data_IF_513855569807
#
_entry.id   IF_513855569807
#
_cell.length_a   1.000
_cell.length_b   1.000
_cell.length_c   1.000
_cell.angle_alpha   90.00
_cell.angle_beta   90.00
_cell.angle_gamma   90.00
#
_symmetry.space_group_name_H-M   'P 1'
#
loop_
_entity.id
_entity.type
_entity.pdbx_description
1 polymer ?
#
# COMPACT_ATOMS: atom_id res chain seq x y z
N UNK A 1 27.05 7.47 29.65
CA UNK A 1 25.61 8.12 30.05
C UNK A 1 25.69 9.02 30.99
N UNK A 2 25.05 9.78 31.11
CA UNK A 2 25.48 11.40 31.50
C UNK A 2 24.50 11.04 32.85
N UNK A 3 24.92 11.46 34.44
CA UNK A 3 23.45 11.32 35.23
C UNK A 3 23.37 13.08 35.53
N UNK A 4 22.05 13.25 34.12
CA UNK A 4 21.67 14.47 34.64
C UNK A 4 20.60 14.63 35.90
N UNK A 5 20.74 15.57 36.66
CA UNK A 5 19.80 15.44 38.01
C UNK A 5 18.30 15.77 37.53
N UNK A 6 18.62 16.46 36.54
CA UNK A 6 17.00 16.67 35.93
C UNK A 6 16.36 15.87 35.78
N UNK A 7 17.21 14.78 34.89
CA UNK A 7 15.99 13.84 34.35
C UNK A 7 15.67 12.45 35.71
N UNK A 8 16.38 12.74 36.45
CA UNK A 8 16.32 11.81 38.00
C UNK A 8 14.92 12.50 38.85
N UNK A 9 15.06 13.62 38.66
CA UNK A 9 14.13 14.95 40.05
C UNK A 9 12.42 14.31 38.77
N UNK A 10 12.46 14.51 37.48
CA UNK A 10 11.70 14.35 36.64
C UNK A 10 11.19 12.50 36.50
N UNK A 11 11.95 11.96 36.77
CA UNK A 11 11.59 10.35 36.62
C UNK A 11 11.68 9.62 38.00
N UNK A 12 11.64 10.48 39.04
CA UNK A 12 11.22 10.66 40.41
C UNK A 12 9.64 11.37 40.63
N UNK A 13 9.37 11.79 39.86
CA UNK A 13 8.04 13.11 39.89
C UNK A 13 7.18 12.42 39.65
N UNK A 14 7.67 11.67 38.34
CA UNK A 14 6.21 10.64 36.89
C UNK A 14 5.75 9.45 38.32
N UNK A 15 7.25 8.66 38.77
CA UNK A 15 6.87 7.89 39.27
C UNK A 15 5.85 7.53 41.03
N UNK A 16 6.50 8.46 41.76
CA UNK A 16 5.87 9.13 42.52
C UNK A 16 3.92 9.65 42.42
N UNK A 17 4.09 10.24 41.36
CA UNK A 17 2.78 10.49 40.89
C UNK A 17 1.83 8.92 40.36
N UNK A 18 2.73 8.07 39.83
CA UNK A 18 2.08 6.76 39.77
C UNK A 18 2.02 6.08 40.63
N UNK A 19 3.17 5.80 41.58
CA UNK A 19 2.25 5.06 43.21
C UNK A 19 1.25 5.73 43.63
N UNK A 20 1.28 6.80 43.37
CA UNK A 20 -0.58 7.20 44.61
C UNK A 20 -1.42 7.01 43.54
N UNK A 21 -1.50 7.37 42.53
CA UNK A 21 -2.57 6.80 40.45
C UNK A 21 -3.15 5.77 42.11
N UNK A 22 -1.75 4.98 41.63
CA UNK A 22 -2.05 3.09 41.32
C UNK A 22 -2.76 3.03 43.05
N UNK A 23 -2.38 3.44 44.11
CA UNK A 23 -3.03 3.35 45.76
C UNK A 23 -4.17 4.14 45.64
N UNK A 24 -4.66 5.16 45.18
CA UNK A 24 -5.96 5.71 44.79
C UNK A 24 -6.74 4.81 44.35
N UNK A 25 -6.50 4.31 43.10
CA UNK A 25 -7.00 3.22 42.58
C UNK A 25 -7.47 1.96 43.16
N UNK A 26 -6.43 1.10 43.79
CA UNK A 26 -6.15 0.14 44.45
C UNK A 26 -7.25 0.20 45.72
N UNK A 27 -7.12 1.60 46.35
CA UNK A 27 -8.04 1.41 47.57
C UNK A 27 -9.42 1.81 47.04
N UNK A 28 -9.97 2.09 46.21
CA UNK A 28 -11.29 2.25 45.95
C UNK A 28 -11.92 0.85 45.28
N UNK A 29 -11.04 -0.57 44.09
CA UNK A 29 -11.28 -1.39 44.36
C UNK A 29 -11.60 -1.99 45.67
N UNK A 30 -10.50 -2.00 46.81
CA UNK A 30 -10.84 -2.83 47.92
C UNK A 30 -11.87 -2.39 48.35
N UNK A 31 -12.53 -1.00 48.43
CA UNK A 31 -13.73 -0.29 49.07
C UNK A 31 -14.88 -1.28 48.94
N UNK A 32 -15.25 -1.17 47.45
CA UNK A 32 -16.09 -1.76 46.72
C UNK A 32 -15.94 -3.23 47.09
N UNK A 33 -14.62 -3.70 47.14
CA UNK A 33 -14.60 -5.32 46.72
C UNK A 33 -15.17 -5.71 48.34
N UNK A 34 -14.73 -5.14 49.41
CA UNK A 34 -15.07 -5.16 51.09
C UNK A 34 -17.04 -4.64 51.03
N UNK A 35 -17.49 -4.17 50.68
CA UNK A 35 -18.69 -4.02 50.73
C UNK A 35 -19.72 -4.63 49.90
N UNK A 36 -19.06 -5.30 48.98
CA UNK A 36 -19.85 -6.43 48.09
C UNK A 36 -19.53 -7.79 48.71
N UNK A 37 -18.37 -7.96 49.77
CA UNK A 37 -18.50 -9.23 50.27
C UNK A 37 -19.24 -9.20 51.62
N UNK A 38 -19.33 -8.10 52.47
CA UNK A 38 -20.65 -8.35 53.08
C UNK A 38 -22.11 -8.39 52.56
N UNK A 39 -22.14 -7.68 51.41
CA UNK A 39 -23.91 -8.34 50.60
C UNK A 39 -23.84 -9.56 50.83
N UNK A 40 -22.75 -9.86 49.53
CA UNK A 40 -23.29 -11.71 49.41
C UNK A 40 -23.02 -12.82 51.15
N UNK A 41 -22.30 -12.11 52.10
CA UNK A 41 -22.40 -13.06 52.96
C UNK A 41 -23.87 -12.77 53.69
N UNK A 42 -24.25 -11.44 53.61
CA UNK A 42 -25.67 -11.05 54.14
C UNK A 42 -26.95 -12.03 53.44
N UNK A 43 -26.81 -11.85 52.15
CA UNK A 43 -27.99 -12.90 50.89
C UNK A 43 -27.16 -14.23 51.35
N UNK A 44 -26.40 -15.10 51.68
CA UNK A 44 -25.70 -16.49 51.67
C UNK A 44 -26.57 -16.78 52.93
N UNK A 45 -26.14 -15.95 54.13
CA UNK A 45 -27.15 -16.37 55.88
C UNK A 45 -28.53 -16.37 55.15
N UNK A 46 -29.10 -14.97 54.66
CA UNK A 46 -30.45 -14.76 54.52
C UNK A 46 -30.97 -15.87 53.54
N UNK A 47 -30.57 -16.44 52.94
CA UNK A 47 -30.94 -18.05 51.98
C UNK A 47 -30.84 -19.28 52.95
N UNK A 48 -29.65 -19.19 54.05
CA UNK A 48 -29.27 -20.58 54.59
C UNK A 48 -30.52 -21.09 55.81
N UNK A 49 -30.54 -19.33 56.32
CA UNK A 49 -31.17 -18.87 57.91
C UNK A 49 -32.43 -18.83 57.48
N UNK A 50 -33.39 -19.36 58.94
CA UNK A 50 -34.26 -18.72 59.10
C UNK A 50 -34.15 -17.57 59.88
N UNK A 51 -34.79 -16.47 60.22
CA UNK A 51 -34.99 -15.35 60.81
C UNK A 51 -34.49 -15.88 62.72
N UNK A 52 -35.18 -16.92 63.00
CA UNK A 52 -35.51 -16.99 64.19
C UNK A 52 -33.87 -17.76 65.09
N UNK A 53 -33.40 -18.82 63.45
CA UNK A 53 -32.35 -19.78 63.68
C UNK A 53 -31.51 -18.63 64.19
N UNK A 54 -31.26 -17.24 63.24
CA UNK A 54 -30.28 -16.48 63.05
C UNK A 54 -30.12 -15.47 64.39
N UNK A 55 -31.36 -15.28 64.95
CA UNK A 55 -31.54 -14.26 66.00
C UNK A 55 -31.23 -15.15 67.27
N UNK A 56 -31.44 -16.41 67.17
CA UNK A 56 -31.27 -17.44 68.47
C UNK A 56 -29.59 -17.48 68.27
N UNK A 57 -29.17 -18.04 67.43
CA UNK A 57 -27.59 -18.33 67.18
C UNK A 57 -26.69 -16.87 67.54
N UNK A 58 -26.92 -15.80 67.20
CA UNK A 58 -26.35 -14.45 67.26
C UNK A 58 -26.30 -14.67 68.70
N UNK A 59 -27.75 -14.85 69.83
CA UNK A 59 -27.88 -14.88 71.14
C UNK A 59 -26.91 -15.53 71.86
N UNK A 60 -26.40 -17.09 71.27
CA UNK A 60 -25.84 -18.11 71.26
C UNK A 60 -24.33 -17.33 71.87
N UNK A 61 -23.88 -16.58 70.29
CA UNK A 61 -22.44 -16.21 70.15
C UNK A 61 -22.14 -14.90 71.15
N UNK A 62 -23.32 -13.99 71.46
CA UNK A 62 -23.28 -13.03 72.54
C UNK A 62 -22.80 -13.32 73.89
N UNK A 63 -23.83 -14.95 74.30
CA UNK A 63 -23.68 -14.98 75.20
C UNK A 63 -22.58 -16.00 75.70
N UNK A 64 -21.79 -16.32 74.43
CA UNK A 64 -20.31 -16.87 74.43
C UNK A 64 -19.07 -16.34 74.90
N UNK A 65 -19.43 -14.76 74.00
CA UNK A 65 -18.17 -13.90 73.66
C UNK A 65 -18.24 -12.86 74.86
N UNK A 66 -19.28 -13.13 76.17
CA UNK A 66 -19.57 -12.55 78.09
C UNK A 66 -19.19 -13.49 78.51
N UNK A 67 -18.66 -14.81 78.46
CA UNK A 67 -18.69 -16.03 79.57
C UNK A 67 -17.19 -15.31 80.13
N UNK A 68 -17.26 -15.08 79.53
CA UNK A 68 -15.36 -14.59 80.54
C UNK A 68 -15.53 -13.29 81.10
N UNK A 69 -16.88 -12.54 81.16
CA UNK A 69 -17.15 -11.03 81.85
C UNK A 69 -18.64 -11.40 82.79
N UNK A 70 -18.57 -12.64 83.63
CA UNK A 70 -20.02 -13.63 83.73
C UNK A 70 -20.12 -13.06 85.18
N UNK A 71 -18.97 -13.16 85.73
CA UNK A 71 -18.75 -12.98 87.46
C UNK A 71 -18.35 -11.55 87.74
N UNK A 72 -18.80 -10.48 86.58
CA UNK A 72 -18.19 -9.02 86.97
C UNK A 72 -19.76 -8.46 86.96
N UNK A 73 -20.67 -8.97 86.17
CA UNK A 73 -22.29 -8.52 85.91
C UNK A 73 -23.22 -9.31 87.22
N UNK A 74 -23.37 -7.96 88.35
CA UNK A 74 -23.97 -8.10 89.01
C UNK A 74 -25.72 -8.50 88.86
N UNK A 75 -26.11 -8.56 87.53
CA UNK A 75 -27.35 -8.70 87.61
C UNK A 75 -27.32 -9.44 85.75
N UNK A 76 -27.65 -10.68 86.33
CA UNK A 76 -27.48 -11.43 84.99
C UNK A 76 -28.67 -10.78 83.97
N UNK A 77 -27.93 -10.09 82.50
CA UNK A 77 -29.09 -10.36 81.80
C UNK A 77 -29.70 -11.84 81.06
N UNK A 78 -31.23 -11.30 81.05
CA UNK A 78 -32.17 -12.54 80.95
C UNK A 78 -32.53 -12.19 78.98
N UNK A 79 -32.46 -13.35 78.23
CA UNK A 79 -32.39 -13.27 76.62
C UNK A 79 -33.53 -13.81 76.53
N UNK A 80 -34.33 -13.38 75.40
CA UNK A 80 -35.65 -14.18 75.09
C UNK A 80 -35.54 -14.65 73.92
N UNK A 81 -35.45 -16.33 74.25
CA UNK A 81 -35.14 -17.16 72.92
C UNK A 81 -36.55 -17.63 72.39
N UNK A 82 -36.38 -17.30 70.87
CA UNK A 82 -37.84 -17.49 70.33
C UNK A 82 -37.95 -19.24 69.63
N UNK A 83 -38.89 -19.70 70.29
CA UNK A 83 -38.96 -21.12 69.74
C UNK A 83 -40.52 -21.71 69.08
N UNK A 84 -40.69 -21.47 67.97
CA UNK A 84 -41.36 -21.68 66.93
C UNK A 84 -42.38 -21.76 67.21
N UNK A 85 -42.35 -20.06 67.67
CA UNK A 85 -43.72 -19.36 68.36
C UNK A 85 -44.58 -19.39 70.21
N UNK A 86 -43.41 -19.43 70.72
CA UNK A 86 -43.09 -19.47 72.41
C UNK A 86 -41.67 -18.87 72.85
N UNK A 87 -41.78 -17.78 73.33
CA UNK A 87 -40.72 -17.02 73.81
C UNK A 87 -40.59 -17.85 75.14
N UNK A 88 -39.20 -17.68 75.40
CA UNK A 88 -39.01 -17.97 76.54
C UNK A 88 -37.13 -17.86 77.19
N UNK A 89 -37.59 -17.27 78.61
CA UNK A 89 -36.81 -16.18 78.98
C UNK A 89 -35.38 -16.82 79.91
N UNK A 90 -34.59 -16.91 79.20
CA UNK A 90 -33.00 -17.59 79.49
C UNK A 90 -31.75 -16.58 79.94
N UNK A 91 -31.50 -17.25 81.10
CA UNK A 91 -30.26 -16.33 81.31
C UNK A 91 -28.65 -16.99 80.55
N UNK A 92 -27.49 -16.13 80.53
CA UNK A 92 -26.71 -16.71 79.18
C UNK A 92 -26.25 -17.82 80.02
N UNK A 93 -25.71 -18.60 81.21
CA UNK A 93 -25.72 -19.99 81.73
C UNK A 93 -26.81 -21.07 80.57
N UNK A 94 -27.98 -20.91 80.97
CA UNK A 94 -28.90 -21.35 80.59
C UNK A 94 -29.10 -21.50 79.01
N UNK A 95 -29.15 -19.89 78.57
CA UNK A 95 -28.32 -20.11 76.73
C UNK A 95 -27.18 -20.80 76.14
N UNK A 96 -25.96 -21.13 77.05
CA UNK A 96 -24.87 -22.15 76.59
C UNK A 96 -25.04 -23.93 76.89
N UNK A 97 -25.79 -24.07 77.47
CA UNK A 97 -25.90 -25.11 78.04
C UNK A 97 -27.58 -26.17 76.91
N UNK A 98 -27.88 -25.16 76.47
CA UNK A 98 -29.42 -25.58 75.90
C UNK A 98 -28.91 -25.89 74.93
N UNK A 99 -29.37 -27.34 74.62
CA UNK A 99 -28.97 -27.85 72.87
C UNK A 99 -29.81 -27.57 71.78
N UNK A 100 -30.90 -26.72 71.91
CA UNK A 100 -31.38 -26.05 70.78
C UNK A 100 -30.57 -24.24 70.38
N UNK A 101 -30.21 -23.63 71.37
CA UNK A 101 -29.48 -22.38 71.58
C UNK A 101 -27.93 -22.96 70.73
N UNK A 102 -27.12 -24.07 71.29
CA UNK A 102 -26.19 -24.38 70.43
C UNK A 102 -26.09 -24.74 69.18
N UNK A 103 -26.89 -25.60 68.44
CA UNK A 103 -27.27 -26.53 67.21
C UNK A 103 -27.65 -24.70 66.67
N UNK A 104 -28.76 -23.61 66.92
CA UNK A 104 -28.55 -22.36 66.67
C UNK A 104 -27.06 -22.03 66.02
N UNK A 105 -26.57 -22.01 67.19
CA UNK A 105 -24.61 -21.02 66.94
C UNK A 105 -23.78 -22.50 65.94
N UNK A 106 -24.33 -23.58 65.76
CA UNK A 106 -23.25 -23.95 65.08
C UNK A 106 -23.66 -23.88 63.72
N UNK A 107 -25.42 -23.85 63.47
CA UNK A 107 -25.73 -23.80 62.26
C UNK A 107 -25.63 -21.68 61.61
N UNK A 108 -25.76 -21.45 62.56
CA UNK A 108 -25.38 -20.21 62.13
C UNK A 108 -23.80 -19.92 61.63
N UNK A 109 -22.87 -20.41 62.79
CA UNK A 109 -21.15 -20.57 62.42
C UNK A 109 -20.67 -21.13 61.01
N UNK A 110 -21.71 -22.47 60.54
CA UNK A 110 -21.25 -23.14 59.32
C UNK A 110 -21.61 -22.35 58.26
N UNK A 111 -22.58 -21.71 58.57
CA UNK A 111 -23.60 -20.93 57.16
C UNK A 111 -22.90 -19.76 57.24
N UNK A 112 -21.72 -18.67 58.22
CA UNK A 112 -20.90 -17.92 57.93
C UNK A 112 -19.82 -18.29 57.40
N UNK A 113 -19.29 -19.17 57.75
CA UNK A 113 -18.09 -19.94 56.56
C UNK A 113 -18.32 -20.14 55.72
N UNK A 114 -19.39 -20.78 55.48
CA UNK A 114 -19.35 -21.12 53.80
C UNK A 114 -20.02 -19.77 53.26
N UNK A 115 -21.00 -18.86 53.75
CA UNK A 115 -21.11 -17.60 53.05
C UNK A 115 -19.99 -17.00 53.30
N UNK A 116 -18.67 -16.66 54.01
CA UNK A 116 -17.72 -16.02 53.76
C UNK A 116 -16.89 -17.11 52.69
N UNK A 117 -16.76 -18.20 52.26
CA UNK A 117 -15.86 -18.79 51.88
C UNK A 117 -16.49 -18.06 50.61
N UNK A 118 -17.72 -18.30 50.28
CA UNK A 118 -18.63 -18.29 48.99
C UNK A 118 -18.53 -16.68 48.22
N UNK A 119 -18.62 -15.94 49.20
CA UNK A 119 -17.99 -14.56 48.59
C UNK A 119 -16.58 -14.15 48.67
N UNK A 120 -15.95 -14.68 49.43
CA UNK A 120 -14.57 -14.44 48.71
C UNK A 120 -14.01 -14.65 47.87
N UNK A 121 -14.50 -16.41 47.05
CA UNK A 121 -14.39 -16.35 45.88
C UNK A 121 -14.91 -15.85 44.79
N UNK A 122 -16.21 -15.54 44.90
CA UNK A 122 -16.64 -14.11 44.23
C UNK A 122 -15.97 -12.89 43.95
N UNK A 123 -15.70 -12.37 45.20
CA UNK A 123 -14.60 -10.87 45.32
C UNK A 123 -13.54 -11.49 44.41
N UNK A 124 -12.63 -12.39 44.53
CA UNK A 124 -11.24 -12.84 43.82
C UNK A 124 -11.45 -12.99 41.99
N UNK A 125 -12.79 -13.29 42.02
CA UNK A 125 -13.26 -13.90 40.60
C UNK A 125 -13.62 -12.24 40.17
N UNK A 126 -14.14 -11.60 40.87
CA UNK A 126 -14.09 -10.22 39.94
C UNK A 126 -13.02 -8.92 40.17
N UNK A 127 -12.24 -9.35 41.61
CA UNK A 127 -11.13 -8.48 41.28
C UNK A 127 -10.18 -8.68 39.90
N UNK A 128 -9.84 -9.74 39.95
CA UNK A 128 -9.13 -10.10 38.68
C UNK A 128 -9.49 -9.93 37.26
N UNK A 129 -10.76 -10.12 37.07
CA UNK A 129 -11.98 -9.57 35.92
C UNK A 129 -11.92 -7.61 35.53
N UNK A 130 -12.37 -7.40 37.00
CA UNK A 130 -11.76 -5.58 36.97
C UNK A 130 -10.15 -5.23 36.75
N UNK A 131 -9.51 -6.21 36.69
CA UNK A 131 -8.16 -5.85 36.70
C UNK A 131 -7.71 -6.12 35.34
N UNK A 132 -7.97 -7.14 34.62
CA UNK A 132 -7.94 -7.64 33.76
C UNK A 132 -8.54 -6.47 32.34
N UNK A 133 -9.85 -6.36 32.75
CA UNK A 133 -10.50 -5.09 31.85
C UNK A 133 -9.97 -3.52 31.89
N UNK A 134 -10.00 -3.13 33.03
CA UNK A 134 -9.14 -2.00 33.16
C UNK A 134 -7.61 -1.73 32.16
N UNK A 135 -6.61 -3.06 32.73
CA UNK A 135 -5.54 -3.23 32.20
C UNK A 135 -5.50 -3.68 30.50
N UNK A 136 -6.79 -3.72 29.80
CA UNK A 136 -7.05 -3.62 28.41
C UNK A 136 -7.37 -2.24 27.78
N UNK A 137 -8.17 -2.02 28.87
CA UNK A 137 -8.86 -0.44 28.49
C UNK A 137 -7.88 0.74 28.60
N UNK A 138 -6.90 0.70 29.59
CA UNK A 138 -5.62 1.28 29.33
C UNK A 138 -4.79 1.26 28.48
N UNK A 139 -4.58 -0.12 28.20
CA UNK A 139 -3.65 -0.05 26.97
C UNK A 139 -3.91 0.48 25.72
N UNK A 140 -5.65 0.22 25.30
CA UNK A 140 -5.87 0.97 24.13
C UNK A 140 -5.92 2.31 23.96
N UNK A 141 -6.06 3.23 25.52
CA UNK A 141 -5.85 4.50 26.08
C UNK A 141 -4.99 4.82 25.77
N UNK A 142 -3.65 4.29 26.43
CA UNK A 142 -2.49 4.67 26.10
C UNK A 142 -1.61 4.56 25.06
N UNK A 143 -1.99 3.92 24.08
CA UNK A 143 -1.86 4.11 22.17
C UNK A 143 -1.89 5.38 21.80
N UNK A 144 -0.87 5.49 21.29
CA UNK A 144 -1.13 7.13 20.64
C UNK A 144 -2.08 7.09 19.64
N UNK A 145 -2.90 7.77 19.88
CA UNK A 145 -4.82 7.90 18.60
C UNK A 145 -3.71 8.82 17.36
N UNK A 146 -3.52 8.12 16.18
CA UNK A 146 -2.64 8.37 15.23
C UNK A 146 -4.11 9.55 14.99
N UNK A 147 -4.30 10.98 14.78
CA UNK A 147 -4.78 11.51 14.59
C UNK A 147 -4.91 12.03 12.90
N UNK A 148 -3.95 11.83 11.97
CA UNK A 148 -4.04 11.66 10.71
C UNK A 148 -2.72 11.31 9.98
N UNK A 149 -2.33 10.98 9.09
CA UNK A 149 -1.60 10.96 8.34
C UNK A 149 -1.44 9.78 7.43
N UNK A 150 0.16 9.40 7.33
CA UNK A 150 0.39 7.76 6.59
C UNK A 150 0.73 6.94 7.87
N UNK A 151 0.56 5.98 8.11
CA UNK A 151 1.14 4.61 9.01
C UNK A 151 1.74 4.30 8.34
N UNK A 152 3.08 3.65 8.91
CA UNK A 152 4.02 3.09 8.80
C UNK A 152 4.28 1.58 9.27
N UNK A 153 4.10 0.12 8.73
CA UNK A 153 4.46 -0.55 9.76
C UNK A 153 5.70 -1.70 8.73
N UNK A 154 6.65 -1.99 9.94
CA UNK A 154 7.79 -3.26 9.39
C UNK A 154 6.92 -4.34 9.24
N UNK A 155 5.45 -4.90 9.00
CA UNK A 155 5.19 -6.21 8.76
C UNK A 155 4.34 -6.10 7.48
N UNK A 156 4.89 -6.68 6.34
CA UNK A 156 3.99 -6.37 5.09
C UNK A 156 2.36 -7.34 5.08
N UNK A 157 2.53 -8.37 6.23
CA UNK A 157 1.43 -9.10 6.14
C UNK A 157 0.45 -8.83 6.85
N UNK A 158 0.33 -7.81 7.53
CA UNK A 158 -0.99 -6.82 8.06
C UNK A 158 -1.30 -6.09 7.31
N UNK A 159 -0.66 -5.35 6.17
CA UNK A 159 -1.14 -4.72 5.12
C UNK A 159 -1.70 -5.91 3.91
N UNK A 160 -1.28 -7.13 3.73
CA UNK A 160 -1.89 -7.70 3.17
C UNK A 160 -3.28 -7.87 3.49
N UNK A 161 -3.35 -8.41 5.05
CA UNK A 161 -4.46 -8.40 5.22
C UNK A 161 -5.30 -8.01 5.61
N UNK A 162 -5.07 -6.57 6.09
CA UNK A 162 -5.73 -5.51 5.41
C UNK A 162 -6.51 -5.62 4.75
N UNK A 163 -5.77 -5.35 3.54
CA UNK A 163 -5.83 -5.46 2.06
C UNK A 163 -7.13 -6.55 1.60
N UNK A 164 -6.85 -7.63 2.04
CA UNK A 164 -7.60 -8.80 1.73
C UNK A 164 -8.93 -8.50 2.67
N UNK A 165 -9.45 -8.12 3.47
CA UNK A 165 -10.37 -7.75 4.70
C UNK A 165 -11.18 -6.91 3.68
N UNK A 166 -10.79 -6.11 3.50
CA UNK A 166 -11.18 -4.70 2.50
C UNK A 166 -11.76 -5.02 1.00
N UNK A 167 -11.22 -6.38 0.62
CA UNK A 167 -10.97 -6.61 -0.59
C UNK A 167 -10.58 -5.95 -1.83
N UNK A 168 -9.81 -5.14 -1.32
CA UNK A 168 -8.41 -4.54 -2.25
C UNK A 168 -7.12 -5.08 -2.43
N UNK A 169 -7.23 -6.65 -2.22
CA UNK A 169 -5.93 -7.14 -2.70
C UNK A 169 -5.92 -7.20 -3.55
N UNK A 170 -5.01 -6.95 -4.95
CA UNK A 170 -4.64 -7.12 -6.06
C UNK A 170 -4.08 -8.61 -5.83
N UNK A 171 -3.92 -9.61 -7.16
CA UNK A 171 -3.24 -10.65 -7.34
C UNK A 171 -1.52 -10.27 -8.15
N UNK A 172 -1.73 -9.26 -8.17
CA UNK A 172 0.22 -8.93 -8.18
C UNK A 172 0.52 -8.73 -7.11
N UNK A 173 1.92 -9.51 -6.68
CA UNK A 173 2.66 -9.17 -5.25
C UNK A 173 4.02 -8.80 -5.57
N UNK A 174 4.81 -7.57 -4.57
CA UNK A 174 5.76 -7.34 -4.56
C UNK A 174 6.45 -8.28 -2.93
N UNK A 175 6.80 -9.12 -3.22
CA UNK A 175 7.14 -10.06 -2.03
C UNK A 175 6.30 -10.47 -1.33
N UNK A 176 5.77 -10.33 -0.39
CA UNK A 176 4.72 -10.34 0.72
C UNK A 176 3.47 -9.61 0.52
N UNK A 177 3.74 -8.83 -0.19
CA UNK A 177 2.76 -7.32 -0.01
C UNK A 177 1.96 -7.44 -1.56
N UNK A 178 0.57 -7.84 -1.27
CA UNK A 178 -0.30 -7.21 -2.54
C UNK A 178 -0.49 -5.76 -2.87
N UNK A 179 0.16 -5.85 -3.94
CA UNK A 179 -0.27 -4.05 -4.61
C UNK A 179 -2.10 -3.98 -4.12
N UNK A 180 -2.67 -2.72 -4.13
CA UNK A 180 -3.62 -2.04 -4.29
C UNK A 180 -4.03 -2.76 -5.41
N UNK A 181 -5.69 -3.04 -5.43
CA UNK A 181 -6.27 -3.62 -6.75
C UNK A 181 -6.78 -2.67 -7.90
N UNK A 182 -6.49 -2.69 -8.89
CA UNK A 182 -6.72 -2.09 -9.93
C UNK A 182 -5.53 -0.62 -9.81
N UNK A 183 -4.57 -1.12 -8.69
CA UNK A 183 -3.73 0.20 -9.07
C UNK A 183 -2.65 -0.19 -10.46
N UNK A 184 -2.73 -1.01 -10.56
CA UNK A 184 -1.54 -1.19 -11.86
C UNK A 184 -1.73 -0.11 -12.79
N UNK A 185 -3.07 0.59 -13.16
CA UNK A 185 -3.23 1.47 -14.06
C UNK A 185 -3.24 2.78 -13.48
N UNK A 186 -2.55 3.14 -12.30
CA UNK A 186 -1.63 4.47 -12.00
C UNK A 186 -1.10 5.15 -12.15
N UNK A 187 -0.35 4.03 -12.76
CA UNK A 187 1.51 4.00 -12.67
C UNK A 187 2.18 3.75 -11.53
N UNK A 188 3.25 2.94 -12.23
CA UNK A 188 4.36 3.04 -11.05
C UNK A 188 5.73 3.98 -10.98
N UNK A 189 6.27 4.98 -9.76
CA UNK A 189 7.95 5.21 -9.96
C UNK A 189 8.64 4.57 -9.20
N UNK A 190 9.54 4.02 -9.44
CA UNK A 190 10.19 3.03 -9.15
C UNK A 190 11.59 3.99 -8.86
N UNK A 191 11.67 4.41 -7.68
CA UNK A 191 13.20 5.46 -7.46
C UNK A 191 14.05 4.75 -6.90
N UNK A 192 15.55 4.84 -6.79
CA UNK A 192 16.55 4.47 -5.78
C UNK A 192 17.73 4.69 -6.95
N UNK A 193 18.86 4.91 -6.18
CA UNK A 193 20.58 4.71 -7.07
C UNK A 193 19.98 3.44 -7.57
N UNK A 194 21.80 2.77 -8.08
CA UNK A 194 21.93 1.72 -9.08
C UNK A 194 21.74 0.64 -8.05
N UNK A 195 21.62 -0.50 -8.35
CA UNK A 195 21.88 -1.95 -7.30
C UNK A 195 20.84 -2.01 -6.47
N UNK A 196 20.02 -1.00 -6.28
CA UNK A 196 18.74 -0.75 -5.19
C UNK A 196 17.68 -1.95 -5.59
N UNK A 197 17.38 -2.66 -6.89
CA UNK A 197 16.76 -4.04 -7.54
C UNK A 197 15.24 -3.08 -7.94
N UNK A 198 15.83 -1.69 -8.64
CA UNK A 198 14.71 -1.63 -9.64
C UNK A 198 14.15 -2.43 -10.60
N UNK A 199 15.10 -2.79 -11.34
CA UNK A 199 14.96 -3.94 -12.55
C UNK A 199 14.45 -5.04 -12.27
N UNK A 200 15.01 -5.64 -10.78
CA UNK A 200 14.06 -6.81 -10.18
C UNK A 200 12.57 -6.68 -10.04
N UNK A 201 12.42 -5.58 -9.73
CA UNK A 201 10.94 -5.18 -9.22
C UNK A 201 10.03 -4.66 -11.07
N UNK A 202 10.59 -4.66 -12.10
CA UNK A 202 9.85 -4.27 -13.26
C UNK A 202 9.90 -5.88 -13.85
N UNK A 203 10.92 -6.88 -13.36
CA UNK A 203 11.08 -8.45 -13.96
C UNK A 203 9.90 -9.08 -13.31
N UNK A 204 9.64 -8.55 -12.07
CA UNK A 204 8.53 -9.30 -11.44
C UNK A 204 7.26 -9.26 -11.97
N UNK A 205 6.91 -7.30 -11.79
CA UNK A 205 5.67 -7.07 -13.02
C UNK A 205 5.61 -7.48 -14.40
N UNK A 206 6.54 -7.61 -15.02
CA UNK A 206 6.66 -8.19 -16.18
C UNK A 206 6.39 -9.84 -16.39
N UNK A 207 6.63 -10.77 -15.07
CA UNK A 207 6.73 -12.10 -14.92
C UNK A 207 4.73 -11.86 -15.15
N UNK A 208 4.08 -11.34 -13.82
CA UNK A 208 2.36 -10.91 -14.01
C UNK A 208 1.82 -11.28 -15.41
N UNK A 209 2.44 -9.63 -15.98
CA UNK A 209 1.84 -9.34 -17.53
C UNK A 209 2.27 -10.28 -18.23
N UNK A 210 3.38 -11.13 -18.32
CA UNK A 210 3.22 -12.29 -18.98
C UNK A 210 2.79 -13.44 -19.19
N UNK A 211 2.36 -13.79 -17.74
CA UNK A 211 1.44 -14.95 -17.91
C UNK A 211 -0.36 -14.83 -17.70
N UNK A 212 -0.40 -13.10 -17.74
CA UNK A 212 -1.49 -12.77 -18.31
C UNK A 212 -2.28 -12.88 -19.07
N UNK A 213 -0.95 -12.70 -20.05
CA UNK A 213 -0.73 -12.15 -21.54
C UNK A 213 -0.94 -11.04 -21.98
N UNK A 214 -0.97 -9.59 -20.99
CA UNK A 214 -0.62 -8.53 -21.14
C UNK A 214 -0.13 -8.42 -22.34
N UNK A 215 -0.88 -7.31 -22.85
CA UNK A 215 0.27 -6.39 -24.02
C UNK A 215 1.49 -5.82 -23.37
N UNK A 216 3.16 -5.57 -23.95
CA UNK A 216 4.10 -4.47 -23.15
C UNK A 216 4.32 -4.15 -24.14
N UNK A 217 4.99 -2.87 -23.75
CA UNK A 217 6.42 -2.07 -24.63
C UNK A 217 7.22 -2.08 -23.81
N UNK A 218 8.21 -2.70 -23.79
CA UNK A 218 9.21 -2.86 -22.67
C UNK A 218 10.43 -1.43 -23.73
N UNK A 219 11.00 -0.72 -22.85
CA UNK A 219 11.82 0.43 -23.10
C UNK A 219 13.21 0.10 -22.47
N UNK A 220 14.20 -0.25 -23.06
CA UNK A 220 15.39 -1.29 -23.05
C UNK A 220 16.63 -0.84 -22.86
N UNK A 221 16.88 -0.12 -22.14
CA UNK A 221 18.18 0.95 -22.87
C UNK A 221 19.37 0.04 -22.94
N UNK A 222 19.29 -0.89 -21.61
CA UNK A 222 20.60 -1.83 -21.47
C UNK A 222 20.39 -3.31 -22.48
N UNK A 223 19.48 -3.70 -23.00
CA UNK A 223 19.27 -4.91 -23.60
C UNK A 223 19.28 -6.44 -22.49
N UNK A 224 18.71 -6.23 -21.92
CA UNK A 224 18.85 -7.01 -20.61
C UNK A 224 17.72 -7.44 -20.22
N UNK A 225 16.38 -6.89 -20.83
CA UNK A 225 14.58 -7.80 -21.02
C UNK A 225 14.91 -8.57 -21.91
N UNK A 226 15.30 -7.59 -23.28
CA UNK A 226 15.19 -8.72 -24.44
C UNK A 226 16.16 -9.57 -24.74
N UNK A 227 16.81 -9.52 -24.09
CA UNK A 227 17.58 -10.98 -23.81
C UNK A 227 16.93 -11.97 -22.75
N UNK A 228 16.29 -11.63 -21.91
CA UNK A 228 15.31 -12.83 -20.92
C UNK A 228 13.91 -13.05 -21.34
N UNK A 229 13.40 -12.04 -22.10
CA UNK A 229 11.70 -12.21 -22.15
C UNK A 229 11.61 -12.70 -23.86
N UNK A 230 12.18 -12.07 -24.76
CA UNK A 230 12.20 -11.84 -26.08
C UNK A 230 11.73 -13.60 -26.93
N UNK A 231 10.30 -13.45 -26.87
CA UNK A 231 10.20 -14.82 -27.90
C UNK A 231 9.97 -14.43 -29.17
N UNK A 232 10.58 -14.97 -30.08
CA UNK A 232 10.81 -14.61 -31.49
C UNK A 232 9.18 -15.03 -32.31
N UNK A 233 8.52 -16.52 -31.95
CA UNK A 233 7.16 -16.06 -32.12
C UNK A 233 5.98 -15.20 -32.11
N UNK A 234 5.99 -14.58 -30.83
CA UNK A 234 4.79 -13.90 -31.23
C UNK A 234 5.80 -12.09 -30.81
N UNK A 235 6.65 -11.73 -30.25
CA UNK A 235 7.02 -10.74 -30.27
C UNK A 235 8.05 -10.06 -31.16
N UNK A 236 7.92 -8.66 -31.10
CA UNK A 236 8.70 -8.07 -32.59
C UNK A 236 9.83 -6.83 -31.54
N UNK A 237 10.61 -6.35 -32.27
CA UNK A 237 11.98 -5.87 -31.75
C UNK A 237 12.29 -4.73 -32.71
N UNK A 238 12.23 -3.55 -31.58
CA UNK A 238 12.36 -2.35 -32.62
C UNK A 238 13.95 -1.70 -32.15
N UNK A 239 14.99 -1.99 -32.15
CA UNK A 239 16.26 -1.67 -32.53
C UNK A 239 16.94 -1.89 -33.84
N UNK A 240 17.38 -0.65 -34.46
CA UNK A 240 18.04 -0.53 -35.76
C UNK A 240 19.43 -1.43 -35.83
N UNK A 241 20.08 -1.50 -35.01
CA UNK A 241 21.16 -2.31 -34.80
C UNK A 241 20.92 -3.62 -34.34
N UNK A 242 20.00 -4.47 -34.11
CA UNK A 242 19.82 -6.01 -34.11
C UNK A 242 19.50 -6.05 -35.35
N UNK A 243 19.77 -7.40 -35.81
CA UNK A 243 19.56 -8.03 -36.56
C UNK A 243 18.05 -8.72 -37.39
N UNK A 244 17.46 -8.98 -35.97
CA UNK A 244 15.87 -8.92 -35.52
C UNK A 244 14.89 -8.07 -35.58
N UNK A 245 15.38 -6.44 -35.85
CA UNK A 245 14.52 -5.73 -35.50
C UNK A 245 12.99 -5.62 -37.10
N UNK A 246 12.25 -5.64 -36.47
CA UNK A 246 11.02 -5.82 -37.33
C UNK A 246 11.82 -4.58 -38.16
N UNK A 247 10.58 -4.66 -39.75
CA UNK A 247 10.70 -4.02 -41.10
C UNK A 247 9.68 -2.75 -40.53
N UNK A 248 10.12 -1.97 -39.68
CA UNK A 248 8.89 -0.96 -39.33
C UNK A 248 8.73 -0.03 -40.48
N UNK A 249 8.07 0.64 -40.92
CA UNK A 249 7.36 1.48 -42.44
C UNK A 249 7.03 2.71 -41.62
N UNK A 250 7.43 3.73 -41.94
CA UNK A 250 7.14 5.22 -41.43
C UNK A 250 6.05 5.67 -42.32
N UNK A 251 5.87 4.89 -43.75
CA UNK A 251 4.42 5.55 -44.31
C UNK A 251 3.41 4.97 -44.27
N UNK A 252 3.29 2.93 -43.38
CA UNK A 252 2.45 2.73 -43.35
C UNK A 252 2.23 2.92 -41.93
N UNK A 253 3.04 3.59 -40.70
CA UNK A 253 2.79 3.94 -39.44
C UNK A 253 1.88 5.32 -39.49
N UNK A 254 2.46 6.27 -40.77
CA UNK A 254 2.04 7.90 -40.65
C UNK A 254 0.50 7.62 -41.50
N UNK A 255 -0.63 7.78 -41.82
CA UNK A 255 -1.54 7.77 -42.95
C UNK A 255 -1.81 9.21 -43.43
N UNK A 256 -1.79 10.30 -42.22
CA UNK A 256 -1.78 11.85 -42.63
C UNK A 256 -0.59 12.36 -42.56
N UNK A 257 -1.06 13.84 -43.32
CA UNK A 257 0.30 14.70 -43.16
C UNK A 257 0.19 15.03 -41.45
N UNK A 258 -0.38 15.50 -40.10
CA UNK A 258 -0.88 15.23 -39.04
C UNK A 258 0.10 13.94 -38.41
N UNK A 259 -0.31 12.74 -38.87
CA UNK A 259 1.11 12.08 -37.78
C UNK A 259 2.45 11.89 -38.53
N UNK A 260 2.85 12.71 -39.64
CA UNK A 260 3.96 13.09 -40.05
C UNK A 260 4.81 14.28 -39.03
N UNK A 261 3.44 15.04 -38.87
CA UNK A 261 4.04 15.78 -38.11
C UNK A 261 4.72 15.48 -36.42
N UNK A 262 3.25 14.74 -36.02
CA UNK A 262 3.75 13.85 -34.48
C UNK A 262 4.74 13.42 -34.64
N UNK A 263 5.61 12.69 -35.69
CA UNK A 263 6.87 11.72 -35.80
C UNK A 263 7.74 12.59 -35.83
N UNK A 264 8.03 13.74 -36.51
CA UNK A 264 8.88 15.17 -36.64
C UNK A 264 8.71 15.74 -35.19
N UNK A 265 7.46 16.00 -34.62
CA UNK A 265 7.92 16.86 -33.26
C UNK A 265 8.40 15.57 -32.61
N UNK A 266 9.10 14.45 -32.67
CA UNK A 266 9.66 13.61 -31.38
C UNK A 266 10.86 13.97 -31.62
N UNK A 267 10.89 13.48 -33.13
CA UNK A 267 12.66 13.01 -34.14
C UNK A 267 13.34 13.95 -33.52
N UNK A 268 12.81 15.92 -33.96
CA UNK A 268 13.45 17.00 -34.17
C UNK A 268 13.19 17.45 -32.11
N UNK A 269 13.26 16.88 -31.10
CA UNK A 269 12.83 18.08 -30.00
C UNK A 269 13.30 19.53 -29.89
N UNK A 270 12.59 20.33 -29.62
CA UNK A 270 12.77 21.72 -29.18
C UNK A 270 13.38 21.59 -27.72
N UNK A 271 14.42 22.62 -27.85
CA UNK A 271 14.94 23.66 -26.97
C UNK A 271 14.63 24.34 -26.23
N UNK A 272 15.06 24.30 -25.06
CA UNK A 272 14.06 25.51 -24.34
C UNK A 272 14.67 26.93 -24.45
N UNK A 273 16.16 27.07 -25.04
CA UNK A 273 17.03 28.09 -25.24
C UNK A 273 16.98 28.26 -26.38
N UNK A 274 17.07 27.54 -27.29
CA UNK A 274 17.12 27.58 -28.97
C UNK A 274 16.01 28.09 -29.32
N UNK A 275 16.17 29.02 -30.60
CA UNK A 275 14.95 29.87 -31.09
C UNK A 275 14.38 28.75 -32.15
N UNK A 276 13.07 28.48 -31.55
CA UNK A 276 12.18 27.71 -32.25
C UNK A 276 11.82 27.57 -33.64
N UNK A 277 12.16 28.69 -34.38
CA UNK A 277 12.07 28.79 -36.34
C UNK A 277 13.20 27.61 -36.46
N UNK A 278 14.00 27.31 -35.79
CA UNK A 278 15.19 26.35 -36.20
C UNK A 278 14.85 25.42 -36.62
N UNK A 279 14.34 24.50 -35.35
CA UNK A 279 14.02 22.91 -35.27
C UNK A 279 12.41 22.52 -35.90
N UNK A 280 11.26 23.96 -35.69
CA UNK A 280 10.48 24.33 -36.21
C UNK A 280 10.17 23.77 -37.79
N UNK A 281 11.20 24.93 -38.47
CA UNK A 281 11.41 24.59 -39.86
C UNK A 281 12.28 23.26 -39.95
N UNK A 282 12.82 23.01 -39.60
CA UNK A 282 13.38 21.26 -39.50
C UNK A 282 12.34 20.01 -39.48
N UNK A 283 11.70 20.54 -38.58
CA UNK A 283 10.02 19.55 -38.21
C UNK A 283 9.57 19.44 -39.54
N UNK A 284 9.09 21.14 -40.02
CA UNK A 284 8.50 20.79 -41.44
C UNK A 284 8.56 20.68 -42.60
N UNK A 285 9.80 20.55 -42.77
CA UNK A 285 10.79 20.29 -43.93
C UNK A 285 10.52 18.47 -43.85
N UNK A 286 10.86 17.96 -42.79
CA UNK A 286 10.94 16.44 -42.41
C UNK A 286 9.82 16.22 -42.63
N UNK A 287 8.54 16.72 -42.41
CA UNK A 287 7.23 16.07 -42.24
C UNK A 287 6.44 15.94 -43.65
N UNK A 288 6.81 17.19 -44.38
CA UNK A 288 6.21 16.86 -45.96
C UNK A 288 7.16 16.44 -46.47
N UNK A 289 8.24 16.35 -46.79
CA UNK A 289 9.55 15.29 -47.65
C UNK A 289 8.72 13.85 -47.26
N UNK A 290 8.63 13.26 -46.05
CA UNK A 290 8.19 12.58 -45.97
C UNK A 290 6.71 11.73 -46.34
N UNK A 291 6.07 12.86 -46.21
CA UNK A 291 4.71 12.66 -46.58
C UNK A 291 4.95 12.79 -48.34
N UNK A 292 5.31 13.75 -49.28
CA UNK A 292 5.61 13.58 -50.09
C UNK A 292 5.46 12.38 -50.78
N UNK A 293 7.10 11.58 -49.99
CA UNK A 293 7.75 10.31 -50.40
C UNK A 293 6.61 8.87 -50.28
N UNK A 294 5.50 9.43 -49.78
CA UNK A 294 4.63 7.91 -49.50
C UNK A 294 4.14 7.24 -50.76
N UNK A 295 4.21 8.53 -51.90
CA UNK A 295 3.54 8.20 -52.98
C UNK A 295 4.43 7.70 -54.62
N UNK A 296 6.07 7.58 -54.00
CA UNK A 296 7.41 7.53 -54.49
C UNK A 296 7.03 6.29 -54.46
N UNK A 297 7.09 5.06 -55.68
CA UNK A 297 7.32 4.02 -55.90
C UNK A 297 8.79 2.98 -55.21
N UNK A 298 9.59 3.75 -55.43
CA UNK A 298 11.26 3.49 -54.77
C UNK A 298 11.27 4.14 -53.39
N UNK A 299 10.18 4.46 -52.33
CA UNK A 299 10.82 5.01 -51.56
C UNK A 299 11.15 3.85 -50.54
N UNK A 300 11.95 4.65 -49.70
CA UNK A 300 12.88 4.21 -48.60
C UNK A 300 13.50 5.14 -48.05
N UNK A 301 14.10 4.55 -46.60
CA UNK A 301 14.89 5.67 -45.64
C UNK A 301 16.31 5.89 -46.09
N UNK A 302 16.78 5.19 -47.21
CA UNK A 302 17.99 5.86 -48.24
C UNK A 302 17.46 6.68 -48.98
N UNK A 303 16.65 6.71 -49.25
CA UNK A 303 15.95 8.28 -50.48
C UNK A 303 15.78 9.25 -49.63
N UNK A 304 14.76 8.76 -48.39
CA UNK A 304 14.80 9.86 -47.57
C UNK A 304 15.33 10.63 -46.64
N UNK A 305 16.31 10.31 -46.31
CA UNK A 305 17.91 10.23 -45.89
C UNK A 305 18.52 11.04 -47.10
N UNK A 306 18.45 10.51 -48.15
CA UNK A 306 19.62 11.25 -49.45
C UNK A 306 19.08 12.23 -50.14
N UNK A 307 17.45 12.59 -49.89
CA UNK A 307 16.81 13.97 -50.11
C UNK A 307 17.10 15.25 -48.83
N UNK A 308 16.76 14.43 -48.02
CA UNK A 308 16.90 15.52 -47.01
C UNK A 308 17.88 15.87 -46.68
N UNK A 309 18.88 15.23 -46.75
CA UNK A 309 20.55 15.75 -46.13
C UNK A 309 21.63 15.52 -47.63
N UNK A 310 20.64 16.10 -48.46
CA UNK A 310 21.45 15.97 -49.98
C UNK A 310 22.69 17.35 -49.39
N UNK A 311 23.63 17.23 -50.57
CA UNK A 311 24.63 17.84 -50.34
C UNK A 311 24.54 19.15 -51.24
N UNK A 312 23.84 18.87 -52.41
CA UNK A 312 22.68 19.85 -53.22
C UNK A 312 21.41 20.21 -52.96
N UNK A 313 21.06 21.37 -52.24
CA UNK A 313 19.94 22.10 -51.62
C UNK A 313 19.17 22.28 -52.69
N UNK A 314 19.25 22.00 -54.09
CA UNK A 314 18.38 22.17 -55.24
C UNK A 314 17.71 20.84 -55.79
N UNK A 315 18.45 19.76 -55.10
CA UNK A 315 17.67 18.40 -55.07
C UNK A 315 16.18 18.60 -53.86
N UNK A 316 16.90 18.90 -52.56
CA UNK A 316 15.36 19.35 -51.60
C UNK A 316 14.52 20.41 -52.29
N UNK A 317 14.99 21.06 -52.80
CA UNK A 317 14.52 22.18 -53.34
C UNK A 317 13.12 21.89 -54.27
N UNK A 318 13.67 21.08 -55.36
CA UNK A 318 13.15 20.36 -56.40
C UNK A 318 11.77 19.35 -55.45
N UNK A 319 12.24 18.46 -55.01
CA UNK A 319 11.30 17.61 -53.94
C UNK A 319 10.02 18.50 -53.45
N UNK A 320 10.23 19.29 -52.71
CA UNK A 320 9.47 19.98 -51.71
C UNK A 320 8.72 21.40 -52.85
N UNK A 321 8.97 21.21 -53.86
CA UNK A 321 8.39 22.80 -54.55
C UNK A 321 7.26 22.83 -54.80
N UNK A 322 5.98 21.91 -54.89
CA UNK A 322 4.68 22.08 -54.63
C UNK A 322 4.25 21.96 -53.15
N UNK A 323 5.07 21.90 -52.26
CA UNK A 323 4.46 21.62 -50.56
C UNK A 323 4.79 22.98 -49.67
N UNK A 324 3.96 23.40 -48.74
CA UNK A 324 4.24 24.87 -47.92
C UNK A 324 5.50 24.76 -47.18
N UNK A 325 6.44 23.90 -47.21
CA UNK A 325 8.01 23.99 -46.87
C UNK A 325 8.76 24.34 -47.73
N UNK A 326 8.00 24.61 -49.01
CA UNK A 326 9.39 25.18 -50.06
C UNK A 326 9.64 26.50 -50.06
N UNK A 327 8.77 28.01 -49.34
CA UNK A 327 9.31 28.41 -48.89
C UNK A 327 10.87 28.54 -47.58
N UNK A 328 10.57 27.63 -47.16
CA UNK A 328 11.98 27.17 -46.11
C UNK A 328 13.14 26.74 -46.92
N UNK A 329 12.86 26.29 -48.43
CA UNK A 329 14.28 25.85 -48.84
C UNK A 329 14.46 26.48 -50.17
N UNK A 330 14.14 27.97 -50.56
CA UNK A 330 13.88 29.22 -51.40
C UNK A 330 15.49 29.26 -52.19
N UNK A 331 15.71 29.80 -53.13
CA UNK A 331 17.00 30.24 -53.96
C UNK A 331 17.61 31.22 -52.98
N UNK A 332 16.05 32.54 -52.77
CA UNK A 332 16.80 34.07 -52.07
C UNK A 332 17.05 33.65 -50.52
N UNK A 333 16.89 32.46 -49.67
CA UNK A 333 17.09 32.50 -48.70
C UNK A 333 18.13 31.23 -48.60
N UNK A 334 18.98 30.76 -49.07
CA UNK A 334 20.03 29.63 -49.31
C UNK A 334 20.61 29.28 -47.70
N UNK A 335 21.50 30.60 -47.31
CA UNK A 335 22.10 30.58 -45.99
C UNK A 335 21.52 30.19 -44.98
N UNK A 336 20.04 30.58 -45.15
CA UNK A 336 19.08 29.91 -43.74
C UNK A 336 18.54 28.56 -43.96
N UNK A 337 18.39 28.29 -45.46
CA UNK A 337 17.86 27.52 -45.80
C UNK A 337 19.28 25.85 -45.61
N UNK A 338 20.21 25.93 -45.18
CA UNK A 338 21.39 25.71 -45.10
C UNK A 338 21.35 25.58 -43.58
N UNK A 339 21.46 26.33 -42.72
CA UNK A 339 21.15 26.30 -41.38
C UNK A 339 19.71 25.41 -40.95
N UNK A 340 18.78 25.37 -41.41
CA UNK A 340 17.56 24.38 -41.68
C UNK A 340 18.10 23.44 -41.10
N UNK A 341 18.86 22.99 -42.35
CA UNK A 341 19.50 21.99 -42.81
C UNK A 341 20.51 21.40 -41.72
N UNK A 342 21.25 22.18 -41.62
CA UNK A 342 22.08 21.58 -40.42
C UNK A 342 21.26 21.03 -38.95
N UNK A 343 20.27 21.69 -38.51
CA UNK A 343 19.64 21.62 -37.75
C UNK A 343 18.97 19.91 -38.10
N UNK A 344 17.86 19.57 -39.33
CA UNK A 344 17.63 18.32 -39.58
C UNK A 344 18.56 17.32 -39.55
N UNK A 345 20.06 17.41 -40.04
CA UNK A 345 21.32 16.47 -39.75
C UNK A 345 21.45 16.17 -38.63
N UNK A 346 21.12 17.05 -37.40
CA UNK A 346 21.52 16.12 -35.95
C UNK A 346 20.94 15.57 -35.71
N UNK A 347 19.54 15.65 -36.07
CA UNK A 347 18.30 14.66 -35.99
C UNK A 347 18.07 13.38 -36.63
N UNK A 348 17.82 13.82 -38.34
CA UNK A 348 17.93 13.04 -39.10
C UNK A 348 18.94 11.86 -39.49
N UNK A 349 20.11 12.22 -38.72
CA UNK A 349 21.35 11.00 -38.86
C UNK A 349 20.77 9.55 -38.18
N UNK A 350 20.16 9.85 -37.16
CA UNK A 350 19.43 8.76 -36.39
C UNK A 350 17.99 7.85 -37.15
N UNK A 351 17.61 8.45 -38.34
CA UNK A 351 16.98 7.81 -39.92
C UNK A 351 18.35 6.84 -40.07
N UNK A 352 19.27 7.55 -40.38
CA UNK A 352 20.22 6.35 -41.10
C UNK A 352 20.03 5.07 -40.48
N UNK A 353 20.50 4.61 -39.54
CA UNK A 353 20.06 3.30 -39.07
C UNK A 353 19.09 2.52 -39.26
N UNK A 354 17.73 3.11 -39.66
CA UNK A 354 16.87 2.19 -40.74
C UNK A 354 17.11 1.82 -41.50
N UNK A 355 18.05 2.39 -42.10
CA UNK A 355 18.10 1.66 -43.81
C UNK A 355 18.65 0.21 -43.98
N UNK A 356 17.96 -0.33 -44.55
CA UNK A 356 17.97 -1.83 -44.90
C UNK A 356 16.83 -2.67 -43.96
N UNK A 357 16.31 -2.16 -43.07
CA UNK A 357 15.24 -2.50 -42.03
C UNK A 357 14.06 -3.16 -42.47
N UNK A 358 13.69 -2.13 -44.25
CA UNK A 358 13.11 -2.56 -44.76
C UNK A 358 12.76 -3.93 -45.41
N UNK A 359 14.16 -4.72 -45.59
CA UNK A 359 14.19 -6.16 -45.84
C UNK A 359 14.15 -7.09 -44.71
N UNK A 360 13.80 -6.74 -43.65
CA UNK A 360 13.80 -7.71 -42.43
C UNK A 360 12.63 -8.63 -42.43
N UNK A 361 11.67 -8.69 -43.72
CA UNK A 361 10.71 -9.42 -43.49
C UNK A 361 9.21 -8.40 -44.03
N UNK A 362 8.21 -8.84 -43.59
CA UNK A 362 6.77 -8.09 -43.64
C UNK A 362 6.45 -6.91 -42.71
N UNK A 363 6.38 -5.45 -43.73
CA UNK A 363 6.20 -4.58 -42.75
C UNK A 363 5.52 -4.46 -41.61
N UNK A 364 6.27 -3.82 -40.69
CA UNK A 364 5.35 -3.33 -39.42
C UNK A 364 5.37 -2.19 -38.92
N UNK A 365 3.84 -2.09 -38.37
CA UNK A 365 3.45 -0.62 -37.58
C UNK A 365 2.90 -1.01 -35.89
N UNK A 366 3.85 0.29 -35.42
CA UNK A 366 2.88 0.07 -34.24
C UNK A 366 1.61 0.23 -33.83
N UNK A 367 1.30 1.35 -34.88
CA UNK A 367 -0.07 1.79 -35.01
C UNK A 367 -0.92 -0.18 -35.08
N UNK A 368 -1.00 -0.22 -36.27
CA UNK A 368 -1.61 -1.51 -36.26
C UNK A 368 -1.25 -2.73 -35.14
N UNK A 369 -0.56 -2.62 -34.76
CA UNK A 369 0.25 -3.53 -33.90
C UNK A 369 -0.24 -3.54 -32.39
N UNK A 370 -0.43 -2.50 -31.87
CA UNK A 370 -1.24 -2.23 -30.93
C UNK A 370 -3.31 -2.11 -31.12
N UNK A 371 -3.45 -1.59 -32.61
CA UNK A 371 -4.92 -2.16 -32.35
C UNK A 371 -5.09 -3.54 -32.67
N UNK A 372 -4.44 -4.54 -32.79
CA UNK A 372 -4.27 -5.72 -32.71
C UNK A 372 -4.37 -6.63 -31.91
N UNK A 373 -4.39 -6.05 -30.35
CA UNK A 373 -4.67 -6.19 -29.18
C UNK A 373 -5.25 -7.34 -29.41
N UNK A 374 -5.61 -8.63 -28.24
CA UNK A 374 -6.42 -9.34 -28.01
C UNK A 374 -6.54 -9.51 -26.41
N UNK A 375 -8.15 -9.55 -26.24
CA UNK A 375 -8.20 -9.53 -24.69
C UNK A 375 -8.35 -11.10 -24.45
N UNK A 376 -8.40 -11.73 -25.18
CA UNK A 376 -9.11 -13.32 -24.86
C UNK A 376 -7.72 -14.30 -25.17
N UNK A 377 -6.17 -13.73 -25.54
CA UNK A 377 -5.28 -14.61 -26.08
C UNK A 377 -3.74 -13.85 -25.94
N UNK A 378 -2.84 -14.52 -25.62
CA UNK A 378 -1.73 -13.90 -25.05
C UNK A 378 -1.34 -12.91 -26.09
N UNK A 379 -0.89 -11.72 -26.11
CA UNK A 379 -0.22 -10.67 -26.98
C UNK A 379 1.13 -10.79 -26.77
N UNK A 380 1.46 -10.80 -27.78
CA UNK A 380 2.79 -9.91 -28.00
C UNK A 380 3.87 -9.26 -27.01
N UNK A 381 4.80 -8.87 -27.04
CA UNK A 381 5.71 -7.63 -26.65
C UNK A 381 6.14 -7.37 -27.47
N UNK A 382 6.58 -5.89 -27.48
CA UNK A 382 7.46 -4.41 -28.41
C UNK A 382 8.34 -4.24 -27.41
N UNK A 383 9.76 -4.82 -28.02
CA UNK A 383 11.26 -4.43 -27.17
C UNK A 383 11.46 -2.97 -27.83
N UNK A 384 11.22 -1.97 -27.49
CA UNK A 384 12.15 -1.07 -28.29
C UNK A 384 13.49 -0.85 -27.14
N UNK A 385 14.36 -1.06 -27.76
CA UNK A 385 16.07 -1.66 -26.83
C UNK A 385 17.15 -0.58 -27.99
N UNK A 386 17.74 -0.39 -27.50
CA UNK A 386 19.15 0.28 -27.14
C UNK A 386 20.62 0.08 -26.52
N UNK A 387 21.96 -0.49 -27.26
CA UNK A 387 22.68 -0.74 -26.83
C UNK A 387 23.17 0.65 -25.92
N UNK A 388 23.86 0.61 -24.21
CA UNK A 388 24.58 1.60 -23.85
C UNK A 388 25.36 2.33 -25.16
N UNK A 389 26.34 2.04 -25.84
CA UNK A 389 27.21 2.16 -26.74
C UNK A 389 26.35 3.09 -27.89
N UNK A 390 25.68 2.68 -28.26
CA UNK A 390 24.22 3.28 -29.52
C UNK A 390 23.09 3.83 -29.13
N UNK A 391 22.89 4.49 -27.94
CA UNK A 391 22.16 4.70 -27.41
C UNK A 391 22.11 6.63 -27.41
N UNK A 392 22.89 7.00 -27.80
CA UNK A 392 22.87 8.68 -28.05
C UNK A 392 22.56 8.91 -29.60
N UNK A 393 23.14 8.28 -30.41
CA UNK A 393 22.86 8.32 -31.64
C UNK A 393 21.73 7.73 -32.05
N UNK A 394 21.05 6.69 -31.05
CA UNK A 394 19.64 6.10 -31.61
C UNK A 394 18.21 6.80 -30.90
N UNK A 395 18.82 7.64 -29.99
CA UNK A 395 17.78 8.08 -29.12
C UNK A 395 16.44 8.85 -29.80
N UNK A 396 16.74 9.70 -30.44
CA UNK A 396 16.10 10.37 -31.41
C UNK A 396 14.79 9.51 -32.49
N UNK A 397 14.94 7.79 -33.01
CA UNK A 397 14.18 7.33 -33.19
C UNK A 397 13.72 6.53 -31.89
N UNK A 398 14.35 6.17 -31.06
CA UNK A 398 13.78 5.15 -30.22
C UNK A 398 12.79 6.11 -29.39
N UNK A 399 12.79 7.46 -29.21
CA UNK A 399 12.01 8.37 -28.61
C UNK A 399 10.60 8.23 -29.68
N UNK A 400 10.69 8.25 -30.86
CA UNK A 400 9.66 8.65 -32.24
C UNK A 400 9.00 7.33 -31.54
N UNK A 401 9.34 6.43 -31.58
CA UNK A 401 8.76 4.86 -31.46
C UNK A 401 8.01 4.80 -30.15
N UNK A 402 8.66 5.47 -28.81
CA UNK A 402 7.98 5.54 -27.70
C UNK A 402 6.83 6.49 -27.97
N UNK A 403 6.93 7.58 -28.31
CA UNK A 403 5.85 8.81 -28.75
C UNK A 403 4.95 8.00 -29.87
N UNK A 404 4.92 7.36 -30.37
CA UNK A 404 4.14 6.69 -31.36
C UNK A 404 2.93 5.26 -30.67
N UNK A 405 3.77 4.87 -29.73
CA UNK A 405 3.07 4.05 -28.73
C UNK A 405 2.28 4.08 -27.64
N UNK A 406 2.87 5.78 -27.06
CA UNK A 406 1.83 6.43 -26.12
C UNK A 406 0.61 6.64 -27.32
N UNK A 407 0.90 7.43 -27.78
CA UNK A 407 -0.45 8.17 -28.64
C UNK A 407 -1.53 6.65 -28.92
N UNK A 408 -0.40 5.42 -29.90
CA UNK A 408 -1.34 4.57 -30.24
C UNK A 408 -2.55 3.72 -28.51
N UNK A 409 -1.98 4.06 -27.45
CA UNK A 409 -2.40 3.70 -26.11
C UNK A 409 -3.74 4.12 -26.23
N UNK A 410 -3.75 5.47 -26.20
CA UNK A 410 -5.05 7.10 -25.87
C UNK A 410 -5.81 6.39 -27.08
N UNK A 411 -5.74 5.88 -28.43
CA UNK A 411 -5.95 5.51 -29.59
C UNK A 411 -6.64 4.36 -29.14
N UNK A 412 -6.24 3.18 -28.79
CA UNK A 412 -6.90 2.31 -28.28
C UNK A 412 -8.51 2.24 -28.18
N UNK A 413 -9.78 3.04 -27.57
CA UNK A 413 -10.80 2.80 -26.92
C UNK A 413 -10.52 2.48 -25.41
N UNK A 414 -11.60 2.54 -25.19
CA UNK A 414 -12.01 2.23 -23.80
C UNK A 414 -12.14 1.20 -23.37
N UNK A 415 -11.51 0.59 -22.84
CA UNK A 415 -11.22 -0.99 -22.40
C UNK A 415 -11.48 -1.29 -20.37
N UNK A 416 -12.25 -1.19 -19.48
CA UNK A 416 -11.72 -1.53 -18.10
C UNK A 416 -10.79 -2.88 -18.15
N UNK A 417 -10.92 -3.69 -19.18
CA UNK A 417 -10.40 -5.35 -18.52
C UNK A 417 -9.07 -5.26 -19.65
N UNK A 418 -8.80 -4.35 -20.02
CA UNK A 418 -7.72 -4.22 -21.14
C UNK A 418 -6.49 -3.67 -20.01
N UNK A 419 -4.96 -4.73 -20.24
CA UNK A 419 -3.60 -3.95 -19.54
C UNK A 419 -2.72 -3.65 -20.69
N UNK A 420 -2.07 -2.91 -20.33
CA UNK A 420 -1.10 -2.65 -21.32
C UNK A 420 -0.23 -1.56 -20.61
N UNK A 421 0.85 -2.57 -20.68
CA UNK A 421 2.20 -1.96 -20.04
C UNK A 421 3.25 -1.57 -20.57
N UNK A 422 3.79 -0.30 -20.04
CA UNK A 422 4.65 0.35 -20.12
C UNK A 422 5.89 0.37 -19.33
N UNK A 423 7.24 -0.47 -19.18
CA UNK A 423 8.14 -0.95 -18.60
C UNK A 423 9.46 0.19 -19.32
N UNK A 424 9.69 0.99 -18.15
CA UNK A 424 10.79 2.38 -18.92
C UNK A 424 12.01 1.72 -17.53
N UNK A 425 12.95 1.24 -18.12
CA UNK A 425 14.05 1.16 -17.27
C UNK A 425 14.71 2.04 -17.03
N UNK A 426 14.76 3.33 -17.34
CA UNK A 426 15.59 4.42 -16.98
C UNK A 426 14.57 5.58 -18.15
N UNK A 427 13.51 6.32 -17.20
CA UNK A 427 12.80 7.05 -17.82
C UNK A 427 13.74 8.57 -17.48
#
# INVERSE_FOLDING_TARGET
>A
MSFNAKDMTQGGQIASMRIRMFSQIANIIFYCLFIFFWILVGLVLWVKLSWQTFVNGGIYWWCTTLEGMRDLIKSQPVYEIRYYGQTFRMNAAQVLQDKYTVWCGEQLWSAFVLAACVALVICLITFFMTTWILGRQGKQQSEDDVTGGRQLTDNPKDVARMLKKDGKASDILIGDLPIIKDSEIQNFLLHGTVSTGKSEIIRRLANYARQRGDMVVMYDRSCEFVKSYYDPSIDKILNPCDARCAAWDLWRECLTLPDFDNAANTLIPMGTKEDPFWQGSGRTIFAEAAYLMRNDSDRSYSKLVDTLLSIKIEKLRTYLRDSPAANLVEEKIEKTAISIRAVLTNYVKAVRYLQGIERNGEPFTIRDWMRGVREDQKNGWLFISSNADTHSSLKPVISMWLSIAIRGLLAMGENRNRRVWFFCDEL
#
